data_IF_625969047629
#
_entry.id   IF_625969047629
#
_cell.length_a   1.000
_cell.length_b   1.000
_cell.length_c   1.000
_cell.angle_alpha   90.00
_cell.angle_beta   90.00
_cell.angle_gamma   90.00
#
_symmetry.space_group_name_H-M   'P 1'
#
loop_
_entity.id
_entity.type
_entity.pdbx_description
1 polymer ?
#
# COMPACT_ATOMS: atom_id res chain seq x y z
N UNK A 1 18.81 -35.52 -9.11
CA UNK A 1 19.26 -36.79 -10.18
C UNK A 1 20.30 -37.94 -9.05
N UNK A 2 20.29 -37.00 -7.46
CA UNK A 2 21.40 -37.86 -6.27
C UNK A 2 20.33 -38.97 -5.93
N UNK A 3 19.23 -39.17 -6.33
CA UNK A 3 18.49 -40.69 -5.42
C UNK A 3 19.21 -41.81 -6.34
N UNK A 4 19.60 -42.03 -7.64
CA UNK A 4 19.48 -43.37 -8.76
C UNK A 4 20.71 -43.49 -7.95
N UNK A 5 22.04 -42.62 -7.56
CA UNK A 5 23.14 -43.07 -7.34
C UNK A 5 23.45 -44.29 -5.96
N UNK A 6 22.99 -43.07 -4.72
CA UNK A 6 22.70 -44.03 -3.54
C UNK A 6 21.84 -45.74 -4.03
N UNK A 7 20.53 -45.68 -5.01
CA UNK A 7 19.82 -47.17 -4.76
C UNK A 7 20.72 -47.90 -5.84
N UNK A 8 21.60 -47.62 -6.36
CA UNK A 8 22.56 -48.66 -7.68
C UNK A 8 23.42 -49.30 -6.28
N UNK A 9 23.82 -48.30 -5.57
CA UNK A 9 25.19 -48.76 -4.44
C UNK A 9 24.49 -49.64 -3.56
N UNK A 10 23.34 -49.39 -2.78
CA UNK A 10 22.84 -50.35 -2.03
C UNK A 10 22.68 -51.78 -2.92
N UNK A 11 22.05 -51.77 -4.46
CA UNK A 11 21.14 -52.42 -4.96
C UNK A 11 22.62 -53.51 -5.36
N UNK A 12 24.22 -52.61 -5.51
CA UNK A 12 25.39 -53.72 -5.97
C UNK A 12 25.62 -54.65 -4.77
N UNK A 13 25.80 -53.43 -3.25
CA UNK A 13 26.39 -54.38 -2.48
C UNK A 13 25.41 -55.37 -1.93
N UNK A 14 23.52 -55.55 -2.13
CA UNK A 14 23.15 -56.21 -1.82
C UNK A 14 22.97 -58.02 -2.37
N UNK A 15 23.58 -57.17 -3.70
CA UNK A 15 23.43 -58.56 -4.74
C UNK A 15 25.31 -59.48 -4.73
N UNK A 16 25.96 -58.50 -4.22
CA UNK A 16 27.28 -59.04 -3.77
C UNK A 16 27.41 -59.77 -2.63
N UNK A 17 26.61 -59.56 -1.56
CA UNK A 17 26.43 -60.33 -0.31
C UNK A 17 25.48 -61.06 -0.66
N UNK A 18 24.30 -61.61 -1.64
CA UNK A 18 23.94 -62.42 -2.54
C UNK A 18 24.78 -63.58 -2.73
N UNK A 19 25.64 -62.97 -3.86
CA UNK A 19 26.67 -63.92 -4.20
C UNK A 19 27.27 -64.82 -3.18
N UNK A 20 27.97 -64.36 -2.18
CA UNK A 20 28.76 -64.66 -1.18
C UNK A 20 28.01 -65.55 -0.35
N UNK A 21 26.96 -65.47 0.07
CA UNK A 21 25.53 -66.08 0.59
C UNK A 21 25.78 -67.68 -0.30
N UNK A 22 25.46 -67.61 -1.77
CA UNK A 22 25.29 -68.56 -2.38
C UNK A 22 26.83 -69.17 -2.77
N UNK A 23 27.59 -68.47 -2.50
CA UNK A 23 29.10 -69.53 -2.94
C UNK A 23 29.38 -70.25 -1.92
N UNK A 24 29.11 -69.57 -0.67
CA UNK A 24 28.99 -70.75 0.22
C UNK A 24 28.62 -71.74 0.52
N UNK A 25 26.76 -71.17 0.23
CA UNK A 25 26.37 -72.10 0.49
C UNK A 25 26.86 -73.67 -0.62
N UNK A 26 27.23 -72.97 -1.84
CA UNK A 26 27.18 -73.95 -3.15
C UNK A 26 28.55 -74.73 -2.75
N UNK A 27 29.74 -73.92 -2.21
CA UNK A 27 30.71 -74.68 -1.23
C UNK A 27 30.41 -76.21 -0.36
N UNK A 28 29.77 -75.25 0.34
CA UNK A 28 29.42 -77.05 1.53
C UNK A 28 28.61 -77.73 0.83
N UNK A 29 27.85 -77.44 0.02
CA UNK A 29 26.74 -78.89 -1.14
C UNK A 29 27.92 -79.19 -1.67
N UNK A 30 29.21 -78.47 -2.25
CA UNK A 30 30.36 -79.21 -3.28
C UNK A 30 30.98 -80.24 -2.35
N UNK A 31 31.27 -79.99 -0.68
CA UNK A 31 31.68 -80.65 0.18
C UNK A 31 31.14 -81.73 0.63
N UNK A 32 29.81 -82.17 0.62
CA UNK A 32 28.91 -83.39 0.69
C UNK A 32 28.84 -83.97 -0.48
N UNK A 33 29.25 -83.52 -2.16
CA UNK A 33 28.78 -84.50 -3.28
C UNK A 33 30.79 -85.17 -3.66
N UNK A 34 31.50 -84.45 -3.00
CA UNK A 34 32.63 -84.50 -3.75
C UNK A 34 33.64 -85.55 -2.58
N UNK A 35 33.67 -86.44 -2.53
CA UNK A 35 34.82 -87.48 -2.78
C UNK A 35 35.41 -87.59 -0.66
N UNK A 36 35.40 -88.81 -0.85
CA UNK A 36 36.10 -89.44 0.34
C UNK A 36 37.88 -89.58 0.26
N UNK A 37 38.39 -88.76 1.11
CA UNK A 37 39.73 -89.12 2.13
C UNK A 37 40.34 -88.34 2.96
N UNK A 38 40.44 -89.06 4.42
CA UNK A 38 41.43 -88.23 4.99
C UNK A 38 40.74 -87.54 5.66
N UNK A 39 40.35 -87.57 7.43
CA UNK A 39 40.88 -87.58 8.29
C UNK A 39 41.14 -85.62 8.82
N UNK A 40 40.36 -85.15 8.95
CA UNK A 40 40.29 -83.86 9.95
C UNK A 40 39.29 -83.10 10.36
N UNK A 41 38.03 -82.91 9.30
CA UNK A 41 37.07 -82.63 9.93
C UNK A 41 35.67 -82.63 10.08
N UNK A 42 35.33 -82.49 11.87
CA UNK A 42 34.05 -82.72 12.12
C UNK A 42 32.96 -82.24 11.68
N UNK A 43 32.10 -83.21 11.30
CA UNK A 43 30.90 -83.20 10.70
C UNK A 43 30.12 -82.46 9.29
N UNK A 44 30.01 -82.84 7.99
CA UNK A 44 29.80 -81.75 7.20
C UNK A 44 28.54 -81.07 7.28
N UNK A 45 27.72 -82.03 7.89
CA UNK A 45 26.05 -81.60 8.16
C UNK A 45 26.59 -80.20 8.93
N UNK A 46 27.30 -80.36 10.05
CA UNK A 46 27.39 -79.19 11.06
C UNK A 46 28.40 -77.43 10.10
N UNK A 47 28.83 -77.99 9.40
CA UNK A 47 29.56 -76.74 8.90
C UNK A 47 28.29 -76.00 8.03
N UNK A 48 27.78 -76.86 6.95
CA UNK A 48 26.70 -76.40 6.24
C UNK A 48 25.31 -75.61 7.29
N UNK A 49 25.43 -76.03 8.28
CA UNK A 49 24.37 -75.07 9.62
C UNK A 49 24.76 -74.35 9.59
N UNK A 50 26.57 -73.71 10.27
CA UNK A 50 26.89 -72.98 10.48
C UNK A 50 27.07 -72.07 9.70
N UNK A 51 27.43 -72.23 8.23
CA UNK A 51 26.92 -70.98 6.95
C UNK A 51 25.82 -70.49 7.07
N UNK A 52 25.03 -71.24 7.07
CA UNK A 52 23.08 -71.03 6.97
C UNK A 52 23.10 -70.09 7.86
N UNK A 53 23.08 -70.06 9.18
CA UNK A 53 23.10 -69.25 10.56
C UNK A 53 24.13 -67.94 9.92
N UNK A 54 24.97 -68.34 9.83
CA UNK A 54 25.66 -67.10 9.62
C UNK A 54 24.95 -65.86 8.43
N UNK A 55 24.89 -66.67 7.30
CA UNK A 55 23.84 -66.51 6.11
C UNK A 55 22.44 -65.10 6.88
N UNK A 56 21.87 -66.00 7.84
CA UNK A 56 20.29 -65.59 7.76
C UNK A 56 21.09 -64.16 9.15
N UNK A 57 22.42 -64.53 9.87
CA UNK A 57 22.33 -63.14 10.65
C UNK A 57 22.74 -62.06 9.79
N UNK A 58 23.84 -62.08 8.77
CA UNK A 58 23.95 -61.11 7.65
C UNK A 58 22.65 -60.36 7.20
N UNK A 59 22.12 -61.21 6.55
CA UNK A 59 20.83 -61.07 5.94
C UNK A 59 19.93 -59.83 7.10
N UNK A 60 19.59 -60.40 8.20
CA UNK A 60 18.89 -59.74 9.66
C UNK A 60 19.81 -58.65 9.51
N UNK A 61 20.73 -58.30 9.63
CA UNK A 61 21.51 -57.19 10.06
C UNK A 61 21.72 -56.03 8.81
N UNK A 62 21.64 -56.54 7.42
CA UNK A 62 21.55 -55.94 6.30
C UNK A 62 19.85 -55.27 6.51
N UNK A 63 18.95 -56.57 6.51
CA UNK A 63 17.55 -55.80 6.57
C UNK A 63 17.33 -54.67 7.43
N UNK A 64 17.82 -54.67 8.86
CA UNK A 64 17.34 -53.95 9.81
C UNK A 64 18.29 -52.33 9.44
N UNK A 65 19.45 -52.25 9.22
CA UNK A 65 20.43 -51.51 8.64
C UNK A 65 19.56 -50.67 7.36
N UNK A 66 18.78 -51.34 6.51
CA UNK A 66 17.99 -50.90 5.64
C UNK A 66 16.93 -50.13 5.95
N UNK A 67 16.06 -50.77 7.06
CA UNK A 67 14.92 -50.41 7.52
C UNK A 67 15.30 -48.94 8.84
N UNK A 68 16.58 -48.97 9.21
CA UNK A 68 16.71 -47.96 9.89
C UNK A 68 17.30 -46.69 8.53
N UNK A 69 17.82 -46.96 7.87
CA UNK A 69 17.97 -45.84 6.25
C UNK A 69 16.95 -45.50 5.87
N UNK A 70 15.67 -46.09 6.15
CA UNK A 70 14.65 -45.67 5.35
C UNK A 70 13.61 -45.02 6.10
N UNK A 71 13.46 -45.22 7.45
CA UNK A 71 13.18 -44.23 8.33
C UNK A 71 13.72 -42.94 8.98
N UNK A 72 15.21 -43.09 8.56
CA UNK A 72 16.04 -42.08 8.83
C UNK A 72 15.34 -40.75 7.65
N UNK A 73 15.50 -40.97 5.98
CA UNK A 73 15.22 -40.38 4.63
C UNK A 73 13.33 -40.20 5.07
N UNK A 74 12.58 -41.18 5.40
CA UNK A 74 11.51 -40.82 5.85
C UNK A 74 11.78 -39.48 6.15
N UNK A 75 11.87 -39.90 8.05
CA UNK A 75 12.01 -38.98 8.91
C UNK A 75 12.70 -37.00 7.88
N UNK A 76 13.52 -37.15 7.37
CA UNK A 76 14.09 -35.65 6.84
C UNK A 76 13.37 -35.23 5.72
N UNK A 77 12.56 -36.03 5.05
CA UNK A 77 11.79 -35.88 3.92
C UNK A 77 10.59 -35.22 4.75
N UNK A 78 10.08 -35.52 5.96
CA UNK A 78 9.02 -35.26 6.44
C UNK A 78 9.78 -33.82 6.96
N UNK A 79 10.04 -33.42 7.63
CA UNK A 79 11.17 -32.40 8.35
C UNK A 79 10.91 -31.38 7.37
N UNK A 80 11.72 -32.04 5.87
CA UNK A 80 12.04 -30.74 4.92
C UNK A 80 10.36 -30.25 4.17
N UNK A 81 9.43 -31.01 4.64
CA UNK A 81 8.56 -30.79 3.59
C UNK A 81 7.74 -29.55 4.47
N UNK A 82 7.91 -29.68 5.93
CA UNK A 82 7.29 -28.71 6.94
C UNK A 82 8.24 -27.38 6.56
N UNK A 83 9.12 -27.34 6.55
CA UNK A 83 10.15 -26.33 6.12
C UNK A 83 9.85 -25.66 4.76
N UNK A 84 9.63 -26.59 3.85
CA UNK A 84 9.40 -25.77 2.51
C UNK A 84 8.02 -25.29 2.40
N UNK A 85 7.01 -25.80 3.04
CA UNK A 85 5.83 -25.26 3.50
C UNK A 85 5.56 -23.90 4.16
N UNK A 86 6.68 -23.54 5.13
CA UNK A 86 6.78 -22.76 6.10
C UNK A 86 7.33 -21.24 5.42
N UNK A 87 8.46 -21.68 4.37
CA UNK A 87 9.25 -20.54 3.60
C UNK A 87 8.22 -20.30 1.95
N UNK A 88 7.30 -21.25 1.91
CA UNK A 88 6.19 -20.94 0.86
C UNK A 88 5.25 -19.89 1.39
N UNK A 89 4.48 -19.93 2.51
CA UNK A 89 4.16 -19.09 3.34
C UNK A 89 4.47 -17.99 3.53
N UNK A 90 5.60 -17.72 4.16
CA UNK A 90 5.83 -16.46 3.78
C UNK A 90 6.66 -15.61 2.52
N UNK A 91 6.83 -16.61 1.65
CA UNK A 91 7.15 -16.19 0.29
C UNK A 91 5.55 -15.46 -0.07
N UNK A 92 4.58 -16.13 0.06
CA UNK A 92 3.21 -15.98 -0.50
C UNK A 92 2.53 -14.54 0.62
N UNK A 93 2.90 -14.34 1.38
CA UNK A 93 2.52 -13.35 2.63
C UNK A 93 3.65 -12.20 2.29
N UNK A 94 5.03 -12.18 1.81
CA UNK A 94 5.68 -11.14 1.35
C UNK A 94 5.18 -10.71 0.13
N UNK A 95 4.58 -11.45 -0.79
CA UNK A 95 3.90 -10.90 -2.10
C UNK A 95 2.92 -10.51 -1.98
N UNK A 96 2.27 -11.05 -1.62
CA UNK A 96 0.38 -10.18 -1.22
C UNK A 96 0.85 -8.62 -0.65
N UNK A 97 1.95 -8.62 0.56
CA UNK A 97 1.97 -7.29 1.01
C UNK A 97 2.95 -6.44 0.00
N UNK A 98 3.78 -7.05 -1.02
CA UNK A 98 4.23 -5.93 -1.75
C UNK A 98 3.08 -5.55 -2.98
N UNK A 99 2.39 -6.65 -3.62
CA UNK A 99 0.93 -6.09 -4.02
C UNK A 99 0.42 -5.16 -3.82
N UNK A 100 -0.36 -5.46 -2.21
CA UNK A 100 -1.06 -4.29 -1.63
C UNK A 100 -0.38 -2.67 -1.64
N UNK A 101 1.02 -3.00 -1.21
CA UNK A 101 1.61 -1.60 -1.41
C UNK A 101 1.81 -0.99 -2.86
N UNK A 102 1.81 -2.03 -3.60
CA UNK A 102 2.28 -1.32 -5.36
C UNK A 102 0.40 -0.71 -5.47
N UNK A 103 -0.25 -1.47 -5.39
CA UNK A 103 -1.75 -1.04 -5.63
C UNK A 103 -2.05 0.13 -4.65
N UNK A 104 -1.69 0.47 -3.45
CA UNK A 104 -1.98 1.33 -2.69
C UNK A 104 -1.38 2.88 -2.94
N UNK A 105 0.20 2.76 -3.92
CA UNK A 105 0.78 3.43 -3.92
C UNK A 105 0.62 4.16 -5.58
N UNK A 106 -0.07 3.10 -6.84
CA UNK A 106 -0.67 3.53 -7.85
C UNK A 106 -1.76 3.97 -8.02
N UNK A 107 -3.28 3.94 -6.52
CA UNK A 107 -3.59 4.58 -6.33
C UNK A 107 -3.68 6.19 -6.10
N UNK A 108 -2.63 5.94 -5.25
CA UNK A 108 -2.11 7.53 -4.78
C UNK A 108 -1.44 7.94 -6.56
N UNK A 109 -0.76 7.49 -6.49
CA UNK A 109 0.03 7.92 -7.72
C UNK A 109 -1.45 8.93 -8.81
N UNK A 110 -2.16 7.79 -9.78
CA UNK A 110 -3.52 8.17 -10.12
C UNK A 110 -4.23 9.16 -9.87
N UNK A 111 -4.77 9.43 -8.52
CA UNK A 111 -5.05 10.47 -7.71
C UNK A 111 -4.95 11.48 -7.56
N UNK A 112 -3.25 11.85 -7.51
CA UNK A 112 -2.97 13.51 -7.28
C UNK A 112 -1.60 13.73 -9.04
N UNK A 113 -1.67 13.05 -9.92
CA UNK A 113 -1.06 13.03 -11.14
C UNK A 113 -2.05 13.96 -11.64
N UNK A 114 -3.05 13.98 -11.40
CA UNK A 114 -3.95 15.48 -12.51
C UNK A 114 -4.57 16.48 -11.20
N UNK A 115 -4.27 16.19 -10.28
CA UNK A 115 -4.33 17.21 -8.98
C UNK A 115 -3.80 18.52 -9.09
N UNK A 116 -4.45 19.34 -8.41
CA UNK A 116 -3.81 20.83 -7.96
C UNK A 116 -2.69 20.75 -7.39
N UNK A 117 -2.51 19.54 -5.97
CA UNK A 117 -2.07 19.03 -5.29
C UNK A 117 -0.66 18.72 -5.15
N UNK A 118 0.67 19.47 -4.39
CA UNK A 118 1.89 19.29 -4.51
C UNK A 118 2.17 18.18 -3.14
N UNK A 119 2.60 17.02 -2.61
CA UNK A 119 3.13 16.54 -1.91
C UNK A 119 4.78 16.46 -1.55
N UNK A 120 5.00 17.06 -0.38
CA UNK A 120 6.50 17.07 -0.04
C UNK A 120 6.97 16.29 1.04
N UNK A 121 7.95 16.04 1.46
CA UNK A 121 8.33 15.36 2.73
C UNK A 121 10.01 16.45 3.17
N UNK A 122 9.78 16.72 3.91
CA UNK A 122 11.21 17.88 4.50
C UNK A 122 12.09 17.19 6.09
N UNK A 123 12.94 17.35 5.98
CA UNK A 123 13.99 17.21 6.78
C UNK A 123 13.48 17.43 8.43
N UNK A 124 14.17 17.48 9.79
CA UNK A 124 14.15 18.48 10.29
C UNK A 124 14.86 19.82 10.09
N UNK A 125 15.73 20.10 9.47
CA UNK A 125 16.28 21.24 8.76
C UNK A 125 15.32 21.91 7.73
N UNK A 126 14.34 21.55 7.39
CA UNK A 126 13.28 21.65 6.48
C UNK A 126 13.61 21.78 4.99
N UNK A 127 14.92 20.30 4.74
CA UNK A 127 15.31 20.08 3.30
C UNK A 127 14.36 19.41 2.94
N UNK A 128 13.82 19.36 1.56
CA UNK A 128 13.01 18.69 0.56
C UNK A 128 13.68 17.09 0.84
N UNK A 129 13.25 16.03 1.07
CA UNK A 129 13.48 14.78 1.46
C UNK A 129 13.11 14.18 -0.24
N UNK A 130 11.55 14.45 -0.28
CA UNK A 130 10.58 13.98 -1.30
C UNK A 130 9.87 14.73 -2.08
N UNK A 131 9.54 14.61 -3.15
CA UNK A 131 8.60 15.30 -3.67
C UNK A 131 7.77 14.74 -4.82
N UNK A 132 6.01 15.11 -4.75
CA UNK A 132 5.50 14.41 -5.85
C UNK A 132 4.53 15.26 -6.08
N UNK A 133 4.30 15.01 -7.85
CA UNK A 133 3.71 16.10 -8.51
C UNK A 133 4.08 17.16 -8.05
N UNK A 134 5.35 18.12 -8.49
CA UNK A 134 5.85 19.28 -8.40
C UNK A 134 4.54 20.58 -9.28
N UNK A 135 4.46 21.72 -9.11
CA UNK A 135 3.84 22.58 -9.27
C UNK A 135 4.91 22.47 -11.37
N UNK A 136 3.87 22.67 -12.20
CA UNK A 136 4.19 22.86 -13.26
C UNK A 136 5.30 23.50 -13.92
N UNK A 137 6.08 23.30 -14.54
CA UNK A 137 7.79 23.42 -14.66
C UNK A 137 8.67 23.76 -14.13
N UNK A 138 8.88 22.83 -13.05
CA UNK A 138 9.88 22.49 -12.15
C UNK A 138 10.11 20.47 -11.81
N UNK A 139 11.32 20.01 -12.53
CA UNK A 139 11.52 19.10 -11.95
C UNK A 139 11.72 18.62 -10.99
N UNK A 140 10.77 17.65 -10.00
CA UNK A 140 11.49 17.18 -8.38
C UNK A 140 12.17 16.78 -8.28
N UNK A 141 13.21 15.96 -8.89
CA UNK A 141 14.66 16.33 -8.58
C UNK A 141 15.43 17.37 -8.15
N UNK A 142 15.29 18.40 -8.87
CA UNK A 142 16.13 19.53 -8.79
C UNK A 142 15.63 20.24 -7.12
N UNK A 143 14.07 20.06 -6.93
CA UNK A 143 13.82 20.20 -5.36
C UNK A 143 14.59 19.57 -4.27
N UNK A 144 14.79 18.39 -4.33
CA UNK A 144 15.37 17.39 -3.16
C UNK A 144 16.87 18.25 -3.04
N UNK A 145 16.97 18.26 -1.56
CA UNK A 145 17.96 18.66 -0.85
C UNK A 145 17.96 20.21 -0.83
N UNK A 146 17.14 21.50 -1.37
CA UNK A 146 16.84 22.49 -1.36
C UNK A 146 16.16 23.26 0.02
N UNK A 147 16.01 24.33 0.34
CA UNK A 147 15.43 24.72 1.16
C UNK A 147 13.99 25.91 0.57
N UNK A 148 13.15 25.98 1.46
CA UNK A 148 12.03 26.76 0.93
C UNK A 148 12.68 28.09 0.44
N UNK A 149 14.00 28.74 1.34
CA UNK A 149 14.56 30.54 0.87
C UNK A 149 14.99 30.10 -0.07
N UNK A 150 16.02 29.07 -0.73
CA UNK A 150 16.39 29.00 -2.12
C UNK A 150 15.60 28.64 -3.50
N UNK A 151 14.40 28.66 -3.10
CA UNK A 151 13.34 28.06 -4.27
C UNK A 151 12.35 29.19 -4.10
N UNK A 152 11.48 29.62 -3.25
CA UNK A 152 11.46 31.15 -3.43
C UNK A 152 11.67 32.44 -2.99
N UNK A 153 11.27 33.50 -3.30
CA UNK A 153 11.48 35.01 -3.27
C UNK A 153 11.31 34.73 -1.37
N UNK A 154 12.21 35.87 -0.93
CA UNK A 154 11.90 35.81 0.87
C UNK A 154 10.70 36.31 1.03
N UNK A 155 9.86 37.00 0.71
CA UNK A 155 8.33 37.34 0.87
C UNK A 155 7.66 35.85 0.83
N UNK A 156 7.70 34.81 -0.25
CA UNK A 156 6.98 33.59 0.42
C UNK A 156 7.43 32.90 1.01
N UNK A 157 8.81 32.83 1.66
CA UNK A 157 9.64 32.11 2.21
C UNK A 157 8.77 32.21 3.72
N UNK A 158 8.74 33.38 4.40
CA UNK A 158 8.08 34.36 5.27
C UNK A 158 7.26 33.86 6.02
N UNK A 159 6.33 33.63 4.19
CA UNK A 159 4.79 32.82 4.66
C UNK A 159 4.30 31.48 5.04
N UNK A 160 5.42 30.54 4.65
CA UNK A 160 5.71 29.37 5.00
C UNK A 160 6.37 29.17 6.06
N UNK A 161 7.55 29.22 6.25
CA UNK A 161 8.37 28.71 6.97
C UNK A 161 8.26 28.78 8.63
N UNK A 162 7.07 29.85 8.93
CA UNK A 162 6.56 29.85 10.27
C UNK A 162 5.86 28.70 11.08
N UNK A 163 4.95 28.12 9.69
CA UNK A 163 4.42 27.71 9.87
C UNK A 163 4.85 26.15 9.81
N UNK A 164 6.09 25.67 9.50
CA UNK A 164 6.35 24.84 9.29
C UNK A 164 7.17 24.56 10.40
N UNK A 165 8.12 25.71 10.98
CA UNK A 165 8.43 25.58 12.47
C UNK A 165 7.97 25.31 13.48
N UNK A 166 6.58 26.07 13.14
CA UNK A 166 5.73 25.50 14.67
C UNK A 166 5.17 24.30 14.96
N UNK A 167 4.91 23.47 13.48
CA UNK A 167 4.41 22.31 13.61
C UNK A 167 5.66 21.30 13.87
N UNK A 168 7.03 21.74 13.46
CA UNK A 168 8.30 20.64 13.95
C UNK A 168 8.77 20.96 15.51
N UNK A 169 8.48 21.93 16.33
CA UNK A 169 8.32 22.35 17.79
C UNK A 169 7.24 21.76 18.03
N UNK A 170 5.94 21.77 17.42
CA UNK A 170 4.98 21.60 18.74
C UNK A 170 4.43 19.80 18.41
N UNK A 171 4.72 19.45 17.44
CA UNK A 171 4.50 18.28 16.99
C UNK A 171 2.81 18.21 16.85
N UNK A 172 2.01 19.27 16.41
CA UNK A 172 0.69 19.41 15.96
C UNK A 172 0.74 19.72 14.62
N UNK A 173 0.06 18.64 13.71
CA UNK A 173 -0.35 19.73 12.30
C UNK A 173 -1.17 21.12 11.93
N UNK A 174 -0.50 21.53 11.16
CA UNK A 174 -1.40 22.69 11.04
C UNK A 174 -2.26 23.06 9.59
N UNK A 175 -3.13 23.73 9.29
CA UNK A 175 -3.72 23.36 7.59
C UNK A 175 -3.71 25.74 7.48
N UNK A 176 -3.47 25.86 6.51
CA UNK A 176 -3.53 27.40 6.09
C UNK A 176 -3.97 27.76 4.99
N UNK A 177 -4.49 28.68 4.60
CA UNK A 177 -4.75 29.12 3.70
C UNK A 177 -3.54 30.48 2.95
N UNK A 178 -2.65 30.32 2.36
CA UNK A 178 -1.35 31.16 1.98
C UNK A 178 -1.97 31.55 0.72
N UNK A 179 -1.08 32.75 0.57
CA UNK A 179 -1.39 33.57 -0.96
C UNK A 179 0.31 33.73 -0.82
N UNK A 180 0.84 32.89 -2.22
CA UNK A 180 2.06 33.26 -2.56
C UNK A 180 2.14 33.97 -3.91
N UNK A 181 3.25 35.04 -4.40
CA UNK A 181 3.59 34.91 -5.34
C UNK A 181 3.99 34.37 -6.65
N UNK A 182 3.46 33.68 -7.72
CA UNK A 182 4.27 32.75 -8.34
C UNK A 182 4.25 33.45 -9.97
N UNK A 183 5.35 33.85 -10.58
CA UNK A 183 5.50 34.10 -11.92
C UNK A 183 4.85 35.90 -11.94
N UNK A 184 4.95 36.64 -11.02
CA UNK A 184 4.36 37.91 -11.06
C UNK A 184 2.88 37.45 -10.61
N UNK A 185 1.63 36.25 -10.04
CA UNK A 185 0.83 36.46 -9.91
C UNK A 185 0.59 36.01 -9.08
N UNK A 186 -0.71 36.85 -7.95
CA UNK A 186 -1.20 35.81 -6.77
C UNK A 186 -1.65 34.62 -7.32
N UNK A 187 -1.48 33.63 -6.12
CA UNK A 187 -1.82 32.25 -6.16
C UNK A 187 -2.29 32.27 -4.83
N UNK A 188 -3.43 31.57 -4.54
CA UNK A 188 -3.94 30.94 -3.50
C UNK A 188 -3.55 29.04 -3.09
N UNK A 189 -2.89 29.23 -1.91
CA UNK A 189 -2.89 27.15 -1.54
C UNK A 189 -3.00 27.05 -0.36
N UNK A 190 -4.11 26.16 0.14
CA UNK A 190 -4.02 25.55 0.90
C UNK A 190 -3.07 24.70 1.54
N UNK A 191 -2.53 25.09 2.13
CA UNK A 191 -1.28 24.66 2.63
C UNK A 191 -1.66 23.73 4.51
N UNK A 192 -1.53 22.13 3.88
CA UNK A 192 -1.36 21.31 5.42
C UNK A 192 0.26 20.69 5.61
N UNK A 193 0.40 20.84 7.08
CA UNK A 193 1.69 20.49 7.29
C UNK A 193 1.66 19.78 8.46
N UNK A 194 1.98 18.05 8.75
CA UNK A 194 1.97 17.52 9.33
C UNK A 194 3.43 16.88 9.66
N UNK A 195 3.67 16.78 10.99
CA UNK A 195 5.03 16.23 11.72
C UNK A 195 5.42 14.42 11.29
N UNK A 196 6.15 14.42 10.97
CA UNK A 196 6.78 13.00 10.46
C UNK A 196 7.54 12.28 11.52
N UNK A 197 7.10 10.80 11.94
CA UNK A 197 7.65 10.62 13.37
C UNK A 197 8.19 9.45 12.59
N UNK A 198 9.48 9.00 13.28
CA UNK A 198 10.26 7.74 13.34
C UNK A 198 9.63 6.54 14.15
N UNK A 199 9.74 5.69 13.66
CA UNK A 199 9.62 4.62 14.46
C UNK A 199 9.92 4.55 16.49
N UNK A 200 10.74 5.46 16.74
CA UNK A 200 11.20 5.84 18.17
C UNK A 200 10.37 7.15 18.99
N UNK A 201 9.29 7.18 17.81
CA UNK A 201 8.44 8.24 18.53
C UNK A 201 8.88 10.01 18.47
N UNK A 202 10.22 10.29 17.84
CA UNK A 202 10.35 11.46 17.65
C UNK A 202 10.34 12.04 16.41
N UNK A 203 10.13 13.22 15.96
CA UNK A 203 9.55 13.95 15.15
C UNK A 203 11.15 14.38 13.88
N UNK A 204 11.17 13.49 12.88
CA UNK A 204 12.33 13.47 11.85
C UNK A 204 11.96 14.32 10.71
N UNK A 205 11.00 15.16 10.81
CA UNK A 205 11.03 15.99 9.66
C UNK A 205 9.44 16.55 9.46
N UNK A 206 8.95 16.50 8.84
CA UNK A 206 7.10 17.21 8.09
C UNK A 206 6.74 16.85 6.68
N UNK A 207 5.43 16.22 6.93
CA UNK A 207 4.92 16.19 5.41
C UNK A 207 4.00 17.52 4.84
N UNK A 208 4.27 18.30 3.79
CA UNK A 208 3.61 19.04 3.52
C UNK A 208 2.55 18.97 2.25
N UNK A 209 1.25 19.32 1.88
CA UNK A 209 0.67 19.16 1.05
C UNK A 209 0.05 20.36 1.14
N UNK A 210 0.17 20.96 -0.94
CA UNK A 210 0.25 22.94 -1.26
C UNK A 210 -1.24 21.84 -1.95
N UNK A 211 -2.50 22.62 -2.14
CA UNK A 211 -3.21 22.36 -2.49
C UNK A 211 -3.43 23.46 -3.44
N UNK A 212 -3.37 23.90 -4.72
CA UNK A 212 -3.49 25.43 -5.42
C UNK A 212 -5.22 25.62 -5.59
N UNK A 213 -5.41 26.16 -4.33
CA UNK A 213 -6.98 26.83 -4.56
C UNK A 213 -7.42 27.99 -5.31
N UNK A 214 -6.31 28.76 -6.14
CA UNK A 214 -6.56 29.91 -7.10
C UNK A 214 -7.91 30.24 -7.63
N UNK A 215 -8.48 29.00 -8.53
CA UNK A 215 -9.13 28.99 -9.56
C UNK A 215 -10.25 29.39 -8.47
N UNK A 216 -11.02 28.54 -7.45
CA UNK A 216 -11.73 28.86 -6.50
C UNK A 216 -11.84 30.11 -5.75
N UNK A 217 -10.57 30.70 -5.98
CA UNK A 217 -11.07 32.48 -5.01
C UNK A 217 -11.16 33.28 -6.31
N UNK A 218 -10.52 32.91 -7.54
CA UNK A 218 -11.45 34.05 -9.21
C UNK A 218 -12.52 32.94 -9.17
N UNK A 219 -13.00 32.72 -8.94
CA UNK A 219 -14.49 32.11 -9.62
C UNK A 219 -15.47 32.72 -8.42
N UNK A 220 -15.26 32.29 -7.27
CA UNK A 220 -15.78 33.19 -5.73
C UNK A 220 -15.87 34.54 -6.20
N UNK A 221 -14.65 35.56 -6.37
CA UNK A 221 -14.21 36.75 -6.77
C UNK A 221 -15.22 37.16 -8.33
N UNK A 222 -15.52 36.13 -9.25
CA UNK A 222 -16.00 36.85 -10.35
C UNK A 222 -17.30 37.02 -10.44
N UNK A 223 -18.13 35.86 -9.52
CA UNK A 223 -19.06 35.68 -9.24
C UNK A 223 -19.51 37.05 -8.23
N UNK A 224 -18.94 37.23 -7.55
CA UNK A 224 -19.34 38.18 -6.50
C UNK A 224 -19.10 39.92 -7.21
N UNK A 225 -18.42 39.59 -8.08
CA UNK A 225 -17.97 41.41 -8.73
C UNK A 225 -19.27 41.27 -10.25
N UNK A 226 -19.70 40.05 -10.76
CA UNK A 226 -20.74 40.03 -11.41
C UNK A 226 -22.08 40.28 -10.66
N UNK A 227 -22.39 40.11 -9.28
CA UNK A 227 -23.23 40.05 -8.47
C UNK A 227 -23.60 41.43 -8.03
N UNK A 228 -22.60 42.07 -7.83
CA UNK A 228 -22.86 43.57 -7.40
C UNK A 228 -22.38 44.43 -8.79
N UNK A 229 -22.23 44.52 -9.47
CA UNK A 229 -21.66 45.25 -10.79
C UNK A 229 -22.99 45.11 -11.95
N UNK A 230 -23.54 44.02 -12.00
CA UNK A 230 -24.78 43.78 -12.58
C UNK A 230 -25.91 45.17 -12.66
N UNK A 231 -26.27 45.30 -13.68
CA UNK A 231 -27.18 46.45 -13.83
C UNK A 231 -28.34 45.66 -13.23
N UNK A 232 -29.14 44.68 -13.85
CA UNK A 232 -30.41 43.77 -13.44
C UNK A 232 -30.35 43.53 -12.05
N UNK A 233 -31.46 44.14 -11.17
CA UNK A 233 -32.08 43.86 -10.62
C UNK A 233 -31.90 42.12 -10.24
N UNK A 234 -30.91 42.03 -9.18
CA UNK A 234 -30.51 40.55 -8.96
C UNK A 234 -31.18 39.97 -7.27
N UNK A 235 -31.70 39.45 -6.92
CA UNK A 235 -32.90 38.92 -5.36
C UNK A 235 -32.61 37.58 -5.24
N UNK A 236 -32.15 37.16 -4.52
CA UNK A 236 -31.81 35.41 -4.00
C UNK A 236 -32.99 35.49 -3.23
N UNK A 237 -33.75 34.29 -2.46
CA UNK A 237 -34.30 34.40 -1.41
C UNK A 237 -34.95 32.82 -1.11
N UNK A 238 -34.58 32.62 0.46
CA UNK A 238 -35.11 31.42 0.87
C UNK A 238 -36.12 30.48 0.33
N UNK A 239 -36.83 29.40 0.53
CA UNK A 239 -37.84 28.03 0.72
C UNK A 239 -38.42 29.42 0.95
N UNK A 240 -39.07 29.98 2.27
CA UNK A 240 -40.18 30.57 2.59
C UNK A 240 -40.69 31.86 1.90
N UNK A 241 -39.39 32.59 0.92
CA UNK A 241 -39.57 33.70 0.47
C UNK A 241 -39.10 34.81 0.91
N UNK A 242 -38.35 34.96 1.99
CA UNK A 242 -37.89 35.89 2.08
C UNK A 242 -36.66 36.09 1.58
N UNK A 243 -36.19 37.17 1.00
CA UNK A 243 -35.00 37.87 0.88
C UNK A 243 -33.70 37.78 1.76
N UNK A 244 -32.60 36.89 1.26
CA UNK A 244 -31.72 36.68 1.54
C UNK A 244 -29.98 37.67 1.15
N UNK A 245 -30.35 38.08 -0.14
CA UNK A 245 -29.43 38.30 -0.45
C UNK A 245 -29.50 39.57 -1.90
N UNK A 246 -29.26 40.73 -1.93
CA UNK A 246 -29.47 41.54 -3.52
C UNK A 246 -29.13 42.25 -3.66
N UNK A 247 -28.83 42.40 -4.89
CA UNK A 247 -26.96 43.47 -5.59
C UNK A 247 -27.68 44.84 -5.07
N UNK A 248 -27.12 45.68 -5.81
CA UNK A 248 -27.27 47.29 -5.48
C UNK A 248 -28.50 47.82 -6.70
N UNK A 249 -28.29 47.18 -7.70
CA UNK A 249 -29.19 47.43 -8.79
C UNK A 249 -30.38 47.09 -8.08
N UNK A 250 -30.78 45.97 -7.65
CA UNK A 250 -31.87 45.71 -7.06
C UNK A 250 -32.69 46.57 -5.75
N UNK A 251 -31.58 47.56 -5.20
CA UNK A 251 -31.62 48.70 -4.00
C UNK A 251 -32.05 49.63 -4.82
N UNK A 252 -31.69 50.00 -6.04
CA UNK A 252 -31.82 51.15 -6.72
C UNK A 252 -33.22 51.02 -7.12
N UNK A 253 -33.92 49.67 -7.63
CA UNK A 253 -35.02 49.50 -8.04
C UNK A 253 -36.19 49.68 -7.13
N UNK A 254 -35.86 49.09 -6.53
CA UNK A 254 -36.94 49.17 -4.79
C UNK A 254 -36.91 50.26 -4.30
N UNK A 255 -36.04 51.18 -4.42
CA UNK A 255 -35.43 52.46 -3.50
C UNK A 255 -35.55 52.07 -2.34
N UNK A 256 -34.86 51.25 -1.67
CA UNK A 256 -34.88 50.86 -0.60
C UNK A 256 -33.44 50.42 -0.34
N UNK A 257 -32.53 50.81 0.78
CA UNK A 257 -31.20 50.25 1.01
C UNK A 257 -31.17 48.55 0.98
N UNK A 258 -30.00 47.87 0.81
CA UNK A 258 -29.85 46.40 1.03
C UNK A 258 -30.36 45.93 2.00
N UNK A 259 -29.94 46.42 2.89
CA UNK A 259 -29.96 45.87 4.72
C UNK A 259 -31.48 46.19 5.16
N UNK A 260 -32.20 47.22 4.30
CA UNK A 260 -33.68 46.77 4.77
C UNK A 260 -34.33 45.98 3.46
N UNK A 261 -33.60 45.17 2.42
CA UNK A 261 -34.08 44.45 1.92
C UNK A 261 -34.63 43.25 1.87
N UNK A 262 -33.02 43.15 2.96
CA UNK A 262 -32.73 41.76 3.31
C UNK A 262 -34.11 41.42 4.71
N UNK A 263 -34.88 40.27 4.44
CA UNK A 263 -35.56 39.75 5.32
C UNK A 263 -37.15 40.52 5.27
N UNK A 264 -37.23 41.26 4.30
CA UNK A 264 -38.39 41.26 3.64
C UNK A 264 -38.89 39.82 2.89
N UNK A 265 -40.37 39.77 2.86
CA UNK A 265 -40.91 38.66 1.92
C UNK A 265 -41.15 39.05 0.60
N UNK A 266 -40.72 38.16 -0.46
CA UNK A 266 -41.57 38.67 -1.77
C UNK A 266 -42.89 39.13 -1.73
N UNK A 267 -43.72 38.52 -1.35
CA UNK A 267 -45.03 39.11 -1.06
C UNK A 267 -45.51 40.55 -0.59
N UNK A 268 -44.53 40.99 0.23
CA UNK A 268 -44.92 42.31 0.45
C UNK A 268 -44.55 43.30 -0.99
N UNK A 269 -44.16 43.26 -1.58
CA UNK A 269 -43.52 44.15 -2.92
C UNK A 269 -44.90 43.39 -4.24
N UNK A 270 -45.92 43.01 -3.68
CA UNK A 270 -46.51 42.47 -4.56
C UNK A 270 -48.44 42.90 -4.83
N UNK A 271 -49.24 43.08 -5.69
CA UNK A 271 -50.11 43.60 -6.13
C UNK A 271 -51.50 42.73 -5.03
N UNK A 272 -51.77 43.51 -4.15
CA UNK A 272 -53.17 43.28 -3.34
C UNK A 272 -54.28 42.52 -4.06
N UNK A 273 -53.89 41.22 -3.91
CA UNK A 273 -54.98 39.91 -4.42
C UNK A 273 -54.25 39.09 -5.35
N UNK A 274 -52.38 39.40 -5.37
CA UNK A 274 -51.85 37.99 -6.50
C UNK A 274 -51.83 36.93 -5.23
N UNK A 275 -51.97 35.62 -5.63
CA UNK A 275 -52.13 34.58 -4.80
C UNK A 275 -51.16 34.11 -4.66
N UNK A 276 -49.57 34.49 -4.01
CA UNK A 276 -48.64 34.57 -3.98
C UNK A 276 -48.21 32.74 -3.61
N UNK A 277 -48.63 32.42 -2.68
CA UNK A 277 -48.75 31.10 -2.00
C UNK A 277 -48.40 30.01 -2.68
N UNK A 278 -49.42 29.89 -3.76
CA UNK A 278 -49.84 29.11 -4.76
C UNK A 278 -48.78 29.14 -5.81
N UNK A 279 -48.33 30.46 -6.27
CA UNK A 279 -47.40 30.28 -7.37
C UNK A 279 -46.05 30.17 -6.66
N UNK A 280 -45.49 30.33 -5.36
CA UNK A 280 -44.64 29.88 -4.61
C UNK A 280 -44.33 28.59 -4.84
N UNK A 281 -44.98 28.10 -4.20
CA UNK A 281 -45.08 26.29 -4.05
C UNK A 281 -44.55 25.83 -5.63
N UNK A 282 -45.27 26.13 -6.34
CA UNK A 282 -45.47 25.57 -7.84
C UNK A 282 -44.08 26.17 -8.13
N UNK A 283 -43.57 27.56 -7.86
CA UNK A 283 -42.15 27.61 -8.25
C UNK A 283 -40.65 26.84 -7.58
N UNK A 284 -41.38 26.29 -6.66
CA UNK A 284 -40.03 25.48 -5.68
C UNK A 284 -40.24 24.23 -5.89
N UNK A 285 -41.85 24.13 -6.30
CA UNK A 285 -41.82 22.03 -6.99
C UNK A 285 -41.32 22.31 -8.72
N UNK A 286 -41.30 23.01 -8.80
CA UNK A 286 -41.00 22.83 -10.73
C UNK A 286 -39.82 23.52 -10.83
N UNK A 287 -38.82 23.88 -10.45
CA UNK A 287 -37.67 25.16 -10.09
C UNK A 287 -37.38 26.23 -11.09
N UNK A 288 -38.72 26.65 -11.77
CA UNK A 288 -38.80 27.56 -12.58
C UNK A 288 -40.08 28.07 -12.56
N UNK A 289 -40.89 29.28 -12.55
CA UNK A 289 -41.97 29.89 -13.03
C UNK A 289 -41.55 30.85 -14.05
N UNK A 290 -42.70 31.02 -15.21
CA UNK A 290 -42.82 31.81 -15.81
C UNK A 290 -43.96 32.77 -15.22
N UNK A 291 -44.23 34.15 -14.45
CA UNK A 291 -45.08 35.57 -14.15
C UNK A 291 -45.12 36.20 -15.49
#
# INVERSE_FOLDING_TARGET
MEGSSLQNITLCGLGVVLLILASISLFAYGSLIGVGLAATVSNPILIVAIANTVSLVLLAGLYSQLHLLLAHTQRTNEELLVEIGECRREEAQKTELIQALQESEERFRVALKNSPIVVSNQDTDLRYTWVYNPASGVEGSTLVGQLDTELFDPENAQRIIPIKQRVLTTGVGERQEIVITVDGKLRYYDLTVEPLWNQAGEIVGITCAAANITNIHIREQTLHAIFEETIDAILIADDEGYYVEVNPSASQLFGMPNSQLIGHRIADFMEPGFNFEQVWRSFVEMGQSMG
#
